data_IF_552461288510
#
_entry.id   IF_552461288510
#
_cell.length_a   1.000
_cell.length_b   1.000
_cell.length_c   1.000
_cell.angle_alpha   90.00
_cell.angle_beta   90.00
_cell.angle_gamma   90.00
#
_symmetry.space_group_name_H-M   'P 1'
#
loop_
_entity.id
_entity.type
_entity.pdbx_description
1 polymer ?
#
# COMPACT_ATOMS: atom_id res chain seq x y z
N UNK A 1 -10.95 2.89 29.06
CA UNK A 1 -9.68 2.02 27.71
C UNK A 1 -9.05 3.35 27.06
N UNK A 2 -7.93 3.82 26.95
CA UNK A 2 -7.38 4.82 26.01
C UNK A 2 -7.46 4.79 24.53
N UNK A 3 -7.75 5.65 23.93
CA UNK A 3 -8.50 5.37 22.77
C UNK A 3 -6.78 5.14 22.04
N UNK A 4 -6.84 4.30 21.41
CA UNK A 4 -5.42 3.99 20.28
C UNK A 4 -6.01 4.68 19.30
N UNK A 5 -5.26 5.71 18.86
CA UNK A 5 -5.15 6.43 18.09
C UNK A 5 -4.08 6.12 16.84
N UNK A 6 -4.50 5.51 15.72
CA UNK A 6 -4.00 5.12 14.96
C UNK A 6 -3.22 6.53 13.33
N UNK A 7 -2.04 6.41 13.41
CA UNK A 7 -2.22 7.36 11.90
C UNK A 7 -1.82 7.19 10.91
N UNK A 8 -2.37 7.20 10.01
CA UNK A 8 -2.49 7.16 8.25
C UNK A 8 -1.54 8.13 7.73
N UNK A 9 -0.66 8.03 6.95
CA UNK A 9 -0.27 8.99 6.43
C UNK A 9 -0.56 8.55 4.64
N UNK A 10 -1.07 8.82 3.88
CA UNK A 10 -1.94 8.61 2.59
C UNK A 10 -1.19 9.92 1.65
N UNK A 11 -1.01 9.71 0.65
CA UNK A 11 -0.28 10.86 -0.60
C UNK A 11 -1.99 11.06 -1.46
N UNK A 12 -1.84 12.07 -1.57
CA UNK A 12 -3.08 12.92 -2.63
C UNK A 12 -2.38 13.22 -3.63
N UNK A 13 -2.96 13.23 -4.80
CA UNK A 13 -2.44 13.77 -6.11
C UNK A 13 -3.89 14.58 -6.62
N UNK A 14 -3.30 16.18 -6.95
CA UNK A 14 -3.53 16.90 -7.38
C UNK A 14 -3.51 17.35 -9.06
N UNK A 15 -4.53 17.57 -9.61
CA UNK A 15 -3.96 17.53 -10.86
C UNK A 15 -4.27 18.77 -11.44
N UNK A 16 -3.44 19.51 -12.25
CA UNK A 16 -3.23 21.01 -12.23
C UNK A 16 -4.39 21.26 -13.74
N UNK A 17 -4.83 22.94 -13.65
CA UNK A 17 -4.97 23.15 -15.10
C UNK A 17 -4.03 23.18 -15.71
N UNK A 18 -4.23 23.82 -17.30
CA UNK A 18 -3.42 24.46 -17.75
C UNK A 18 -2.51 25.58 -17.43
N UNK A 19 -1.48 25.71 -18.13
CA UNK A 19 -0.41 27.06 -17.37
C UNK A 19 0.04 27.93 -18.54
N UNK A 20 0.48 28.85 -18.53
CA UNK A 20 1.20 29.63 -19.46
C UNK A 20 2.39 29.20 -19.92
N UNK A 21 2.53 28.86 -21.01
CA UNK A 21 4.15 28.44 -21.46
C UNK A 21 4.95 29.24 -20.79
N UNK A 22 5.36 30.47 -20.24
CA UNK A 22 6.16 31.70 -19.19
C UNK A 22 6.33 30.81 -18.16
N UNK A 23 4.99 30.43 -17.68
CA UNK A 23 5.17 29.52 -16.15
C UNK A 23 5.87 28.36 -16.08
N UNK A 24 5.64 27.66 -17.28
CA UNK A 24 6.33 26.19 -17.32
C UNK A 24 8.08 26.47 -17.80
N UNK A 25 8.33 27.33 -18.20
CA UNK A 25 9.30 27.14 -18.96
C UNK A 25 10.59 27.73 -17.84
N UNK A 26 9.93 28.93 -16.54
CA UNK A 26 10.23 28.69 -15.48
C UNK A 26 10.16 27.74 -14.37
N UNK A 27 9.16 26.86 -14.34
CA UNK A 27 9.26 25.79 -13.47
C UNK A 27 10.04 24.56 -13.86
N UNK A 28 10.79 24.80 -15.20
CA UNK A 28 11.34 24.21 -15.85
C UNK A 28 13.12 24.01 -15.68
N UNK A 29 13.56 25.14 -15.36
CA UNK A 29 14.83 25.68 -14.94
C UNK A 29 14.80 25.09 -13.30
N UNK A 30 13.77 25.56 -12.62
CA UNK A 30 13.44 25.32 -11.17
C UNK A 30 13.82 23.90 -10.77
N UNK A 31 12.93 22.74 -11.86
CA UNK A 31 13.65 21.36 -11.81
C UNK A 31 14.75 21.22 -12.67
N UNK A 32 15.33 21.42 -13.25
CA UNK A 32 16.47 20.92 -13.72
C UNK A 32 17.83 21.57 -12.31
N UNK A 33 17.49 22.99 -11.69
CA UNK A 33 18.42 23.20 -10.79
C UNK A 33 18.28 22.27 -10.06
N UNK A 34 16.94 21.71 -9.17
CA UNK A 34 16.53 20.82 -8.17
C UNK A 34 17.38 19.51 -8.66
N UNK A 35 17.88 19.20 -9.60
CA UNK A 35 18.09 17.58 -10.20
C UNK A 35 19.60 17.85 -10.19
N UNK A 36 20.09 19.10 -10.17
CA UNK A 36 21.92 19.14 -10.10
C UNK A 36 22.03 18.97 -8.79
N UNK A 37 20.96 19.64 -8.00
CA UNK A 37 21.20 19.90 -6.36
C UNK A 37 21.33 18.28 -6.15
N UNK A 38 20.59 17.83 -7.01
CA UNK A 38 20.03 16.05 -6.31
C UNK A 38 21.15 14.90 -6.58
N UNK A 39 22.01 15.69 -7.77
CA UNK A 39 22.74 14.74 -8.06
C UNK A 39 24.62 14.88 -7.61
N UNK A 40 24.52 16.00 -7.56
CA UNK A 40 26.01 16.54 -6.26
C UNK A 40 25.71 16.09 -5.17
N UNK A 41 24.34 16.00 -4.24
CA UNK A 41 24.09 15.57 -3.59
C UNK A 41 24.48 13.98 -3.49
N UNK A 42 23.92 13.41 -4.57
CA UNK A 42 23.68 11.49 -4.36
C UNK A 42 25.77 11.27 -4.81
N UNK A 43 26.01 12.12 -4.74
CA UNK A 43 27.50 12.09 -5.26
C UNK A 43 28.46 12.01 -3.78
N UNK A 44 28.18 12.96 -3.20
CA UNK A 44 28.56 13.26 -1.83
C UNK A 44 28.31 12.74 -1.08
N UNK A 45 27.53 12.29 -0.88
CA UNK A 45 26.63 11.72 0.49
C UNK A 45 27.18 10.35 0.95
N UNK A 46 27.68 9.72 0.13
CA UNK A 46 28.93 8.48 0.61
C UNK A 46 30.01 8.96 1.02
N UNK A 47 30.71 9.92 0.65
CA UNK A 47 32.27 10.13 1.60
C UNK A 47 31.09 10.98 2.67
N UNK A 48 30.14 11.73 3.03
CA UNK A 48 30.16 12.37 3.88
C UNK A 48 29.56 11.98 5.34
N UNK A 49 28.97 10.48 4.81
CA UNK A 49 28.63 9.73 6.25
C UNK A 49 29.31 8.79 6.41
N UNK A 50 30.56 9.01 5.70
CA UNK A 50 31.93 8.10 6.24
C UNK A 50 32.88 8.36 6.81
N UNK A 51 33.00 9.99 6.57
CA UNK A 51 34.11 11.33 7.61
C UNK A 51 33.58 11.95 8.69
N UNK A 52 32.49 11.73 8.76
CA UNK A 52 31.36 12.67 9.95
C UNK A 52 32.00 12.21 11.71
N UNK A 53 32.61 12.32 12.16
CA UNK A 53 32.65 11.89 13.56
C UNK A 53 31.47 13.07 14.60
N UNK A 54 30.72 13.81 13.33
CA UNK A 54 29.90 14.80 13.53
C UNK A 54 28.42 14.29 12.84
N UNK A 55 27.69 13.64 12.98
CA UNK A 55 26.37 12.90 12.39
C UNK A 55 26.44 13.74 11.15
N UNK A 56 25.18 12.85 10.55
CA UNK A 56 25.14 13.79 8.97
C UNK A 56 24.22 14.87 8.72
N UNK A 57 23.49 15.72 9.66
CA UNK A 57 23.04 16.99 9.69
C UNK A 57 24.29 18.54 9.38
N UNK A 58 25.74 17.75 10.58
CA UNK A 58 26.30 19.52 9.76
C UNK A 58 27.05 19.81 8.66
N UNK A 59 27.29 18.04 7.77
CA UNK A 59 27.44 17.78 6.68
C UNK A 59 26.79 18.38 5.59
N UNK A 60 24.87 17.39 5.83
CA UNK A 60 24.26 18.53 4.91
C UNK A 60 24.05 19.78 4.97
N UNK A 61 24.35 20.32 6.27
CA UNK A 61 24.30 21.83 5.82
C UNK A 61 25.24 22.32 5.43
N UNK A 62 26.58 21.81 5.88
CA UNK A 62 27.58 22.39 4.84
C UNK A 62 27.18 22.31 3.22
N UNK A 63 27.21 21.19 3.05
CA UNK A 63 26.36 21.10 1.20
C UNK A 63 25.32 21.91 1.25
N UNK A 64 24.60 22.53 2.13
CA UNK A 64 23.41 23.29 1.68
C UNK A 64 24.73 24.64 1.34
N UNK A 65 24.89 25.06 2.57
CA UNK A 65 25.98 26.61 2.51
C UNK A 65 27.02 26.69 1.20
N UNK A 66 27.61 25.42 0.28
CA UNK A 66 27.91 25.51 -0.72
C UNK A 66 26.93 25.50 -1.53
N UNK A 67 26.36 25.43 -2.05
CA UNK A 67 24.73 24.90 -3.17
C UNK A 67 24.05 26.53 -3.13
N UNK A 68 24.05 26.59 -1.85
CA UNK A 68 23.02 28.00 -2.05
C UNK A 68 23.61 29.02 -2.37
N UNK A 69 24.84 29.66 -2.72
CA UNK A 69 24.90 30.63 -3.38
C UNK A 69 24.97 30.58 -5.03
N UNK A 70 25.25 29.33 -5.72
CA UNK A 70 24.77 28.93 -6.75
C UNK A 70 23.68 28.33 -7.16
N UNK A 71 22.82 28.31 -6.48
CA UNK A 71 21.17 28.46 -7.35
C UNK A 71 20.39 29.76 -6.90
N UNK A 72 19.56 29.82 -8.20
CA UNK A 72 18.86 30.91 -7.95
C UNK A 72 16.99 30.39 -7.57
N UNK A 73 17.44 29.48 -6.90
CA UNK A 73 15.83 28.41 -6.38
C UNK A 73 15.93 28.45 -5.11
N UNK A 74 14.71 28.80 -4.34
CA UNK A 74 14.35 28.62 -3.23
C UNK A 74 15.18 27.73 -1.97
N UNK A 75 15.56 28.56 -1.34
CA UNK A 75 16.70 27.86 -0.11
C UNK A 75 16.16 26.60 -0.09
N UNK A 76 14.56 26.40 0.51
CA UNK A 76 13.23 25.08 1.21
C UNK A 76 13.11 24.26 -0.18
N UNK A 77 13.25 24.40 -1.53
CA UNK A 77 13.89 23.71 -2.22
C UNK A 77 14.93 23.42 -2.55
N UNK A 78 16.07 24.02 -2.57
CA UNK A 78 17.58 23.31 -2.11
C UNK A 78 17.78 22.51 -1.43
N UNK A 79 17.37 22.55 0.11
CA UNK A 79 17.27 21.84 1.17
C UNK A 79 16.17 20.48 0.81
N UNK A 80 14.91 20.50 0.32
CA UNK A 80 14.04 19.32 -0.20
C UNK A 80 14.88 18.49 -1.17
N UNK A 81 15.73 18.61 -1.86
CA UNK A 81 16.88 18.20 -2.83
C UNK A 81 18.05 17.11 -2.38
N UNK A 82 18.41 17.78 -1.35
CA UNK A 82 19.33 17.24 -0.40
C UNK A 82 18.70 16.13 0.23
N UNK A 83 17.49 16.52 0.97
CA UNK A 83 16.63 15.42 1.95
C UNK A 83 16.13 14.54 1.25
N UNK A 84 15.61 14.59 -0.04
CA UNK A 84 15.23 13.25 -0.88
C UNK A 84 16.55 12.55 -1.19
N UNK A 85 17.75 13.09 -2.02
CA UNK A 85 19.17 12.63 -2.32
C UNK A 85 19.65 11.42 -0.98
N UNK A 86 18.95 12.33 0.15
CA UNK A 86 19.42 11.35 1.59
C UNK A 86 18.50 10.56 1.98
N UNK A 87 17.20 10.18 1.39
CA UNK A 87 16.41 9.18 2.02
C UNK A 87 16.64 8.23 0.79
N UNK A 88 16.60 8.46 -0.43
CA UNK A 88 16.90 7.56 -1.92
C UNK A 88 18.58 6.87 -1.61
N UNK A 89 19.47 7.16 -1.02
CA UNK A 89 20.79 6.83 0.01
C UNK A 89 20.09 6.05 0.64
N UNK A 90 19.76 5.91 1.78
CA UNK A 90 19.61 5.41 2.77
C UNK A 90 18.18 3.99 2.66
N UNK A 91 17.58 4.30 1.24
CA UNK A 91 16.92 3.06 0.68
C UNK A 91 17.70 2.28 0.09
N UNK A 92 18.89 2.72 -0.63
CA UNK A 92 19.03 1.59 -1.30
C UNK A 92 20.42 1.03 -0.37
N UNK A 93 21.10 1.50 0.67
CA UNK A 93 21.85 1.31 1.67
C UNK A 93 20.84 -0.07 2.01
N UNK A 94 19.62 0.19 2.65
CA UNK A 94 18.81 -0.79 3.38
C UNK A 94 18.79 -2.09 1.98
N UNK A 95 18.49 -2.14 1.10
CA UNK A 95 18.49 -2.71 -0.30
C UNK A 95 19.77 -3.31 -0.30
N UNK A 96 20.54 -2.82 -0.17
CA UNK A 96 22.24 -3.16 -0.17
C UNK A 96 22.71 -4.49 0.62
N UNK A 97 21.90 -3.85 1.79
CA UNK A 97 22.52 -4.63 3.10
C UNK A 97 21.41 -5.88 2.99
N UNK A 98 20.25 -5.68 2.43
CA UNK A 98 19.18 -7.33 2.58
C UNK A 98 19.86 -7.91 0.86
N UNK A 99 20.32 -7.79 0.57
CA UNK A 99 21.08 -8.04 -0.51
C UNK A 99 22.68 -8.64 -0.51
N UNK A 100 23.31 -8.23 0.88
CA UNK A 100 24.28 -9.28 1.56
C UNK A 100 24.13 -10.04 2.06
N UNK A 101 22.97 -9.80 3.15
CA UNK A 101 22.32 -11.07 3.99
C UNK A 101 21.63 -12.25 2.89
N UNK A 102 21.29 -11.91 1.68
CA UNK A 102 20.57 -12.82 1.20
C UNK A 102 21.79 -14.28 0.27
N UNK A 103 22.88 -12.95 0.03
CA UNK A 103 24.39 -13.70 -0.91
C UNK A 103 25.03 -14.67 0.53
N UNK A 104 25.15 -14.13 1.88
CA UNK A 104 25.70 -15.38 2.85
C UNK A 104 24.61 -16.22 2.82
N UNK A 105 23.13 -16.34 3.00
CA UNK A 105 22.71 -17.60 2.83
C UNK A 105 23.03 -18.13 2.01
N UNK A 106 23.21 -18.07 0.93
CA UNK A 106 23.45 -18.63 -0.87
C UNK A 106 24.59 -19.45 -0.70
N UNK A 107 25.48 -18.31 0.10
CA UNK A 107 27.08 -19.04 0.02
C UNK A 107 27.10 -20.15 1.17
N UNK A 108 25.84 -20.15 2.03
CA UNK A 108 26.21 -21.31 3.50
C UNK A 108 25.08 -22.14 2.55
N UNK A 109 24.02 -22.04 1.73
CA UNK A 109 23.34 -23.34 0.80
C UNK A 109 24.57 -23.83 0.37
N UNK A 110 25.30 -23.18 -0.39
CA UNK A 110 25.93 -23.93 -1.48
C UNK A 110 27.26 -24.84 -1.18
N UNK A 111 27.63 -24.59 -0.05
CA UNK A 111 28.70 -25.17 1.15
C UNK A 111 27.95 -26.45 1.54
N UNK A 112 26.92 -26.52 1.78
CA UNK A 112 26.16 -27.72 2.49
C UNK A 112 25.21 -28.51 1.12
N UNK A 113 25.77 -28.50 -0.13
CA UNK A 113 24.99 -28.86 -0.69
C UNK A 113 25.36 -30.53 -1.21
N UNK A 114 26.69 -30.68 -0.90
CA UNK A 114 27.17 -32.06 -1.00
C UNK A 114 26.66 -33.18 0.23
N UNK A 115 26.25 -32.13 1.18
CA UNK A 115 25.33 -33.07 2.27
C UNK A 115 23.42 -33.18 1.95
N UNK A 116 23.22 -32.40 1.17
CA UNK A 116 21.62 -32.63 0.91
C UNK A 116 21.65 -33.00 -0.38
N UNK A 117 22.08 -33.46 -1.37
CA UNK A 117 21.95 -33.93 -2.67
C UNK A 117 22.98 -34.90 -2.92
N UNK A 118 22.54 -36.60 -2.67
CA UNK A 118 23.07 -37.52 -2.98
C UNK A 118 24.18 -38.16 -4.64
N UNK A 119 22.94 -37.24 -5.51
CA UNK A 119 23.26 -37.66 -6.87
C UNK A 119 24.12 -36.63 -7.72
N UNK A 120 25.73 -37.08 -8.19
CA UNK A 120 26.71 -35.89 -8.69
C UNK A 120 25.98 -35.45 -9.60
N UNK A 121 25.21 -35.62 -10.79
CA UNK A 121 25.09 -34.60 -11.79
C UNK A 121 23.77 -33.41 -10.88
N UNK A 122 23.11 -33.76 -10.02
CA UNK A 122 21.94 -33.12 -9.43
C UNK A 122 22.81 -31.91 -8.49
N UNK A 123 23.88 -32.35 -7.82
CA UNK A 123 24.81 -31.32 -6.96
C UNK A 123 25.34 -30.48 -8.21
N UNK A 124 25.94 -30.63 -9.20
CA UNK A 124 26.67 -29.72 -10.19
C UNK A 124 25.74 -28.85 -10.53
N UNK A 125 24.29 -29.12 -11.19
CA UNK A 125 23.15 -28.74 -11.60
C UNK A 125 22.88 -27.39 -10.51
N UNK A 126 22.59 -27.83 -9.33
CA UNK A 126 22.10 -26.89 -8.46
C UNK A 126 23.06 -25.85 -7.62
N UNK A 127 24.84 -26.42 -7.84
CA UNK A 127 25.28 -25.50 -7.52
C UNK A 127 26.26 -24.29 -8.53
N UNK A 128 26.05 -24.80 -9.57
CA UNK A 128 25.98 -24.18 -10.66
C UNK A 128 24.96 -22.75 -10.84
N UNK A 129 23.10 -23.18 -10.47
CA UNK A 129 22.25 -22.23 -10.80
C UNK A 129 22.24 -21.68 -9.31
N UNK A 130 22.38 -21.60 -8.33
CA UNK A 130 22.86 -21.03 -6.93
C UNK A 130 24.13 -19.94 -7.24
N UNK A 131 25.12 -20.48 -7.54
CA UNK A 131 26.19 -19.64 -8.18
C UNK A 131 26.29 -18.05 -9.29
N UNK A 132 24.77 -18.21 -9.89
CA UNK A 132 24.05 -17.99 -10.90
C UNK A 132 23.72 -16.70 -10.40
N UNK A 133 22.74 -17.07 -9.28
CA UNK A 133 21.92 -16.66 -8.30
C UNK A 133 22.70 -15.54 -7.52
N UNK A 134 24.06 -16.28 -6.83
CA UNK A 134 24.76 -15.04 -6.60
C UNK A 134 25.97 -14.05 -7.26
N UNK A 135 25.82 -14.28 -8.47
CA UNK A 135 26.59 -13.49 -9.18
C UNK A 135 25.91 -12.24 -9.91
N UNK A 136 24.47 -12.92 -9.63
CA UNK A 136 23.15 -11.46 -10.08
C UNK A 136 23.13 -10.71 -9.11
N UNK A 137 23.27 -11.21 -7.93
CA UNK A 137 23.38 -10.29 -6.63
C UNK A 137 24.18 -9.49 -5.95
N UNK A 138 25.19 -10.37 -6.22
CA UNK A 138 26.55 -8.98 -6.56
C UNK A 138 26.57 -8.35 -7.52
N UNK A 139 26.24 -8.35 -8.13
CA UNK A 139 26.01 -7.03 -9.49
C UNK A 139 25.05 -6.25 -9.31
N UNK A 140 24.15 -6.52 -8.26
CA UNK A 140 23.31 -5.51 -7.86
C UNK A 140 23.99 -4.91 -6.38
N UNK A 141 24.85 -5.68 -5.79
CA UNK A 141 25.70 -4.47 -4.69
C UNK A 141 26.37 -3.26 -5.79
N UNK A 142 26.35 -3.75 -7.11
CA UNK A 142 27.71 -3.21 -7.41
C UNK A 142 26.58 -1.61 -8.12
N UNK A 143 25.40 -1.68 -7.93
CA UNK A 143 24.44 -0.94 -8.64
C UNK A 143 24.92 1.01 -8.19
N UNK A 144 25.05 2.01 -8.98
CA UNK A 144 25.69 3.02 -8.34
C UNK A 144 24.05 3.90 -7.98
N UNK A 145 24.49 4.74 -7.83
CA UNK A 145 23.40 5.37 -7.05
C UNK A 145 22.39 6.41 -7.79
N UNK A 146 20.88 6.02 -7.10
CA UNK A 146 19.92 6.45 -8.34
C UNK A 146 20.10 8.08 -8.74
N UNK A 147 19.87 7.89 -10.38
CA UNK A 147 19.71 9.47 -10.78
C UNK A 147 18.68 9.87 -10.82
N UNK A 148 18.13 11.19 -10.95
CA UNK A 148 16.72 11.54 -10.87
C UNK A 148 16.17 11.86 -12.53
N UNK A 149 15.44 11.44 -12.94
CA UNK A 149 15.08 11.09 -14.21
C UNK A 149 13.82 12.14 -14.53
N UNK A 150 13.12 12.30 -13.52
CA UNK A 150 11.65 12.68 -13.64
C UNK A 150 11.96 14.34 -13.51
N UNK A 151 11.15 15.43 -14.26
CA UNK A 151 10.89 16.60 -13.77
C UNK A 151 10.30 17.29 -12.48
N UNK A 152 11.00 16.64 -11.49
CA UNK A 152 9.97 17.26 -9.92
C UNK A 152 10.57 18.21 -9.56
N UNK A 153 9.92 19.06 -8.82
CA UNK A 153 10.20 20.70 -7.96
C UNK A 153 9.34 19.09 -5.80
N UNK A 154 10.29 19.63 -5.70
CA UNK A 154 9.88 19.13 -3.85
C UNK A 154 10.31 20.50 -3.08
N UNK A 155 9.17 20.81 -2.19
CA UNK A 155 9.14 21.88 -1.78
C UNK A 155 8.47 21.24 0.35
N UNK A 156 9.10 21.86 0.60
CA UNK A 156 9.23 21.50 2.46
C UNK A 156 7.76 21.85 2.69
N UNK A 157 6.88 21.19 3.47
CA UNK A 157 5.53 21.53 3.81
C UNK A 157 5.30 22.73 4.67
N UNK A 158 5.97 23.58 5.06
CA UNK A 158 6.00 25.18 5.65
C UNK A 158 6.34 26.35 4.49
N UNK A 159 6.60 25.84 3.15
CA UNK A 159 7.03 26.57 2.20
C UNK A 159 5.80 26.38 0.97
N UNK A 160 4.97 25.78 0.29
CA UNK A 160 3.84 26.21 -0.40
C UNK A 160 2.32 26.01 0.42
N UNK A 161 1.42 26.30 0.03
CA UNK A 161 -0.19 26.36 0.52
C UNK A 161 -1.18 26.32 -0.49
N UNK A 162 -2.28 26.12 0.27
CA UNK A 162 -3.69 26.37 -1.15
C UNK A 162 -3.69 27.55 -0.46
N UNK A 163 -4.41 27.80 -1.92
CA UNK A 163 -5.07 29.85 -1.55
C UNK A 163 -5.85 29.68 -3.04
N UNK A 164 -7.00 30.19 -2.15
CA UNK A 164 -8.48 30.05 -2.41
C UNK A 164 -8.66 31.62 -2.98
N UNK A 165 -8.69 32.04 -4.55
CA UNK A 165 -8.90 33.70 -5.18
C UNK A 165 -9.99 33.20 -6.50
N UNK A 166 -10.99 34.09 -6.27
CA UNK A 166 -12.05 34.14 -7.26
C UNK A 166 -12.35 32.78 -8.07
N UNK A 167 -13.01 31.98 -6.54
CA UNK A 167 -13.52 30.92 -6.77
C UNK A 167 -12.56 29.85 -7.31
N UNK A 168 -11.30 29.90 -7.93
CA UNK A 168 -10.33 29.23 -7.94
C UNK A 168 -9.53 28.62 -6.66
N UNK A 169 -9.02 27.36 -6.59
CA UNK A 169 -8.03 26.73 -6.00
C UNK A 169 -6.62 27.11 -6.61
N UNK A 170 -5.71 27.51 -5.98
CA UNK A 170 -4.11 27.43 -6.01
C UNK A 170 -3.35 26.84 -5.19
N UNK A 171 -2.03 25.94 -5.87
CA UNK A 171 -1.31 25.42 -5.02
C UNK A 171 -0.20 26.61 -5.29
N UNK A 172 0.26 27.24 -4.40
CA UNK A 172 1.34 28.84 -4.10
C UNK A 172 2.47 28.08 -3.76
N UNK A 173 3.73 28.36 -4.48
CA UNK A 173 5.29 27.82 -4.28
C UNK A 173 6.51 29.25 -4.76
N UNK A 174 7.09 29.24 -3.67
CA UNK A 174 8.41 29.74 -3.89
C UNK A 174 9.04 29.27 -4.88
N UNK A 175 9.32 29.50 -5.70
CA UNK A 175 10.30 28.83 -6.42
C UNK A 175 11.55 29.24 -6.84
N UNK A 176 11.70 30.77 -7.01
CA UNK A 176 13.20 31.61 -7.21
C UNK A 176 13.69 32.80 -6.17
N UNK A 177 14.79 32.97 -5.91
CA UNK A 177 14.66 34.09 -5.19
C UNK A 177 15.51 35.20 -5.74
N UNK A 178 14.41 36.74 -5.60
CA UNK A 178 15.04 37.60 -6.10
C UNK A 178 15.12 38.68 -4.83
N UNK A 179 16.44 39.10 -5.18
CA UNK A 179 16.97 40.29 -3.81
C UNK A 179 16.91 39.62 -2.24
N UNK A 180 16.10 39.98 -1.80
CA UNK A 180 15.70 39.79 -0.36
C UNK A 180 13.65 38.77 0.25
N UNK A 181 12.99 38.83 -1.50
CA UNK A 181 11.98 38.29 -1.92
C UNK A 181 11.92 36.88 -2.44
N UNK A 182 11.22 35.84 -2.06
CA UNK A 182 11.06 34.71 -2.92
C UNK A 182 9.80 35.42 -4.21
N UNK A 183 10.20 34.90 -5.25
CA UNK A 183 8.99 34.98 -6.42
C UNK A 183 7.69 33.55 -6.19
N UNK A 184 6.91 33.76 -6.08
CA UNK A 184 5.79 32.78 -6.30
C UNK A 184 5.38 32.93 -7.58
N UNK A 185 4.77 31.08 -7.71
CA UNK A 185 4.06 30.75 -8.33
C UNK A 185 2.40 30.48 -7.95
N UNK A 186 1.84 30.66 -9.06
CA UNK A 186 0.77 30.41 -8.61
C UNK A 186 0.04 29.21 -9.89
N UNK A 187 -0.10 28.04 -9.31
CA UNK A 187 -0.40 26.66 -10.11
C UNK A 187 -1.88 26.54 -9.80
N UNK A 188 -2.95 26.94 -10.97
CA UNK A 188 -4.60 26.52 -11.05
C UNK A 188 -4.65 25.02 -10.35
N UNK A 189 -5.20 24.58 -9.65
CA UNK A 189 -5.86 23.21 -9.76
C UNK A 189 -6.88 22.71 -10.32
N UNK A 190 -6.75 21.56 -10.81
CA UNK A 190 -8.50 21.21 -11.35
C UNK A 190 -9.50 20.61 -10.36
N UNK A 191 -10.54 21.34 -10.27
CA UNK A 191 -11.19 21.14 -8.86
C UNK A 191 -12.33 20.05 -9.07
N UNK A 192 -12.65 19.27 -8.09
CA UNK A 192 -13.64 18.48 -7.87
C UNK A 192 -13.59 18.61 -6.24
N UNK A 193 -15.16 18.05 -6.18
CA UNK A 193 -16.05 18.05 -4.89
C UNK A 193 -14.82 17.48 -3.71
N UNK A 194 -14.13 16.45 -3.93
CA UNK A 194 -13.44 15.77 -3.19
C UNK A 194 -12.40 16.51 -2.93
N UNK A 195 -11.61 17.51 -3.50
CA UNK A 195 -10.29 18.33 -3.84
C UNK A 195 -10.94 19.19 -2.84
N UNK A 196 -11.85 19.61 -2.93
CA UNK A 196 -12.65 20.74 -1.84
C UNK A 196 -12.38 20.82 -0.14
N UNK A 197 -13.66 19.67 -0.22
CA UNK A 197 -13.53 18.56 0.69
C UNK A 197 -12.05 18.63 1.68
N UNK A 198 -11.15 17.66 1.00
CA UNK A 198 -9.87 17.55 1.52
C UNK A 198 -8.78 19.01 2.06
N UNK A 199 -8.98 19.67 0.82
CA UNK A 199 -8.35 21.23 1.39
C UNK A 199 -8.78 22.02 2.16
N UNK A 200 -10.12 21.94 2.81
CA UNK A 200 -10.79 22.69 3.84
C UNK A 200 -10.86 21.65 5.16
N UNK A 201 -10.79 20.60 5.24
CA UNK A 201 -10.54 19.89 6.47
C UNK A 201 -9.46 19.89 6.63
N UNK A 202 -8.16 19.69 5.88
CA UNK A 202 -6.82 18.85 6.46
C UNK A 202 -5.94 20.31 6.26
N UNK A 203 -5.84 20.52 8.57
CA UNK A 203 -4.94 21.49 8.80
C UNK A 203 -3.38 21.08 8.56
N UNK A 204 -2.82 19.92 8.30
CA UNK A 204 -1.48 19.49 8.24
C UNK A 204 -1.31 18.58 6.97
N UNK A 205 -0.54 19.38 6.16
CA UNK A 205 0.26 18.62 4.69
C UNK A 205 1.52 18.46 4.97
N UNK A 206 1.90 17.34 4.50
CA UNK A 206 3.68 17.03 4.11
C UNK A 206 4.33 17.71 3.01
N UNK A 207 5.46 17.27 2.73
CA UNK A 207 6.48 17.65 2.02
C UNK A 207 5.31 17.90 0.51
N UNK A 208 5.64 18.64 -0.84
CA UNK A 208 4.89 18.78 -1.71
C UNK A 208 5.20 18.55 -2.67
N UNK A 209 5.24 17.66 -3.58
CA UNK A 209 5.62 17.49 -5.36
C UNK A 209 5.03 18.27 -6.39
N UNK A 210 5.98 18.83 -6.82
CA UNK A 210 5.29 18.79 -8.25
C UNK A 210 6.27 18.48 -9.29
N UNK A 211 5.18 17.59 -10.48
CA UNK A 211 5.77 17.04 -10.94
C UNK A 211 5.54 17.54 -12.72
N UNK A 212 6.45 17.84 -13.41
CA UNK A 212 5.87 18.73 -14.58
C UNK A 212 5.97 17.95 -15.63
N UNK A 213 5.99 16.84 -15.88
CA UNK A 213 5.94 15.71 -16.94
C UNK A 213 4.24 15.06 -16.87
N UNK A 214 3.56 15.36 -15.41
CA UNK A 214 2.58 15.02 -15.69
C UNK A 214 0.99 16.07 -15.21
N UNK A 215 1.81 17.11 -14.51
CA UNK A 215 1.26 18.51 -14.65
C UNK A 215 0.63 17.90 -13.22
N UNK A 216 1.20 17.28 -12.35
CA UNK A 216 0.46 17.14 -11.22
C UNK A 216 1.11 17.37 -9.58
N UNK A 217 0.57 18.07 -8.79
CA UNK A 217 0.89 18.16 -7.29
C UNK A 217 0.59 17.02 -6.44
N UNK A 218 1.65 16.69 -5.86
CA UNK A 218 1.36 15.28 -5.12
C UNK A 218 1.91 15.79 -3.51
N UNK A 219 1.21 15.62 -2.75
CA UNK A 219 1.38 15.96 -1.22
C UNK A 219 0.91 15.07 -0.43
N UNK A 220 1.43 14.66 0.77
CA UNK A 220 0.60 13.73 2.02
C UNK A 220 -0.36 14.22 2.93
N UNK A 221 -1.43 13.60 3.20
CA UNK A 221 -1.58 14.28 4.39
C UNK A 221 -2.00 13.21 5.34
N UNK A 222 -1.59 13.00 6.63
CA UNK A 222 -1.49 12.53 7.86
C UNK A 222 -2.86 12.83 8.66
N UNK A 223 -3.58 11.54 8.87
CA UNK A 223 -5.21 11.99 8.98
C UNK A 223 -4.96 11.25 10.82
N UNK A 224 -4.93 12.10 11.73
CA UNK A 224 -5.35 11.49 13.18
C UNK A 224 -6.43 10.45 12.96
N UNK A 225 -6.54 9.12 12.99
CA UNK A 225 -7.53 8.37 13.15
C UNK A 225 -8.36 7.59 14.86
N UNK A 226 -9.06 8.10 14.74
CA UNK A 226 -9.81 7.52 16.94
C UNK A 226 -10.00 6.02 15.92
N UNK A 227 -9.39 5.15 16.87
CA UNK A 227 -10.12 3.85 16.59
C UNK A 227 -11.53 3.47 17.46
N UNK A 228 -12.85 4.21 16.85
CA UNK A 228 -13.76 3.85 17.57
C UNK A 228 -14.16 2.35 17.50
N UNK A 229 -14.39 1.83 18.93
CA UNK A 229 -14.48 0.27 19.29
C UNK A 229 -15.61 0.57 19.33
N UNK A 230 -16.69 0.32 18.99
CA UNK A 230 -17.92 0.00 18.93
C UNK A 230 -17.94 -1.51 19.29
N UNK A 231 -19.20 -2.26 19.88
CA UNK A 231 -19.68 -3.32 19.58
C UNK A 231 -20.56 -3.89 18.23
N UNK A 232 -20.04 -4.51 17.43
CA UNK A 232 -20.88 -4.54 17.01
C UNK A 232 -21.96 -5.34 16.21
N UNK A 233 -23.24 -4.77 15.60
CA UNK A 233 -24.25 -5.01 15.18
C UNK A 233 -24.43 -6.04 14.20
N UNK A 234 -23.57 -5.30 13.48
CA UNK A 234 -23.50 -5.79 11.95
C UNK A 234 -22.36 -6.86 11.25
N UNK A 235 -22.46 -7.82 10.65
CA UNK A 235 -20.87 -8.32 10.90
C UNK A 235 -21.33 -8.48 9.19
N UNK A 236 -20.25 -7.94 8.55
CA UNK A 236 -20.19 -7.97 6.72
C UNK A 236 -18.65 -8.76 6.26
N UNK A 237 -18.91 -10.35 5.81
CA UNK A 237 -17.87 -11.61 5.80
C UNK A 237 -18.11 -11.10 3.75
N UNK A 238 -16.66 -10.75 3.29
CA UNK A 238 -16.25 -10.60 2.26
C UNK A 238 -15.08 -11.63 1.70
N UNK A 239 -15.98 -12.55 0.66
CA UNK A 239 -15.02 -13.41 0.11
C UNK A 239 -14.25 -12.66 -1.13
N UNK A 240 -12.89 -12.73 -1.42
CA UNK A 240 -12.33 -12.61 -2.19
C UNK A 240 -11.93 -13.86 -3.49
N UNK A 241 -12.07 -13.83 -4.75
CA UNK A 241 -11.59 -14.39 -5.24
C UNK A 241 -11.70 -14.34 -7.12
N UNK A 242 -11.25 -15.17 -7.80
CA UNK A 242 -11.26 -14.98 -9.06
C UNK A 242 -11.93 -14.77 -9.97
N UNK A 243 -13.08 -15.93 -9.88
CA UNK A 243 -14.36 -15.97 -10.54
C UNK A 243 -15.65 -14.63 -10.51
N UNK A 244 -15.26 -14.45 -8.91
CA UNK A 244 -16.09 -13.35 -8.84
C UNK A 244 -15.07 -12.77 -7.33
N UNK A 245 -14.53 -11.70 -8.00
CA UNK A 245 -13.56 -10.17 -7.54
C UNK A 245 -14.05 -9.94 -6.01
N UNK A 246 -15.08 -10.01 -5.81
CA UNK A 246 -15.51 -10.11 -4.20
C UNK A 246 -17.00 -10.44 -4.00
N UNK A 247 -17.65 -11.06 -3.39
CA UNK A 247 -18.57 -11.60 -2.78
C UNK A 247 -18.62 -10.97 -1.39
N UNK A 248 -19.89 -10.52 -1.09
CA UNK A 248 -20.18 -9.76 0.25
C UNK A 248 -21.44 -10.59 0.58
N UNK A 249 -21.56 -10.96 2.30
CA UNK A 249 -22.69 -11.16 2.94
C UNK A 249 -23.05 -10.25 4.43
N UNK A 250 -23.78 -9.86 4.32
CA UNK A 250 -24.33 -9.11 5.61
C UNK A 250 -25.20 -9.32 6.77
N UNK A 251 -24.80 -9.79 7.74
CA UNK A 251 -25.46 -10.58 8.53
C UNK A 251 -25.31 -9.80 10.36
N UNK A 252 -26.88 -9.76 9.75
CA UNK A 252 -27.00 -9.08 11.17
C UNK A 252 -28.50 -9.89 11.94
N UNK A 253 -28.27 -9.96 13.53
CA UNK A 253 -29.04 -10.63 14.67
C UNK A 253 -28.57 -12.09 14.06
N UNK A 254 -27.39 -12.77 13.39
CA UNK A 254 -27.38 -14.23 12.82
C UNK A 254 -28.27 -14.40 11.73
N UNK A 255 -29.06 -13.36 10.78
CA UNK A 255 -29.89 -13.58 9.61
C UNK A 255 -28.77 -12.75 8.75
N UNK A 256 -28.72 -13.71 7.44
CA UNK A 256 -28.49 -12.45 6.09
C UNK A 256 -29.09 -11.98 5.97
N UNK A 257 -29.01 -10.19 5.78
CA UNK A 257 -29.74 -9.53 5.78
C UNK A 257 -29.18 -8.88 3.82
N UNK A 258 -28.05 -8.93 3.60
CA UNK A 258 -27.54 -8.63 2.31
C UNK A 258 -27.04 -9.05 1.43
N UNK A 259 -26.92 -9.72 0.57
CA UNK A 259 -25.33 -10.42 -0.12
C UNK A 259 -25.60 -9.55 -1.93
N UNK A 260 -23.55 -9.50 -2.24
CA UNK A 260 -23.55 -9.07 -3.14
C UNK A 260 -22.51 -9.60 -4.14
N UNK A 261 -22.52 -9.66 -5.14
CA UNK A 261 -21.49 -10.62 -5.60
C UNK A 261 -21.00 -9.55 -6.45
N UNK A 262 -19.53 -9.59 -7.03
CA UNK A 262 -19.27 -8.67 -8.19
C UNK A 262 -18.42 -9.74 -9.03
N UNK A 263 -18.78 -9.77 -10.37
CA UNK A 263 -18.54 -10.67 -11.37
C UNK A 263 -17.09 -10.30 -11.85
N UNK A 264 -16.12 -11.24 -11.80
CA UNK A 264 -15.03 -11.48 -12.52
C UNK A 264 -15.01 -12.00 -13.67
N UNK A 265 -16.25 -12.31 -14.32
CA UNK A 265 -16.28 -12.52 -16.03
C UNK A 265 -15.43 -11.52 -17.00
N UNK A 266 -15.25 -10.10 -16.54
CA UNK A 266 -14.94 -9.40 -17.18
C UNK A 266 -13.02 -9.45 -17.16
N UNK A 267 -13.01 -9.54 -15.90
CA UNK A 267 -11.58 -9.90 -15.41
C UNK A 267 -10.82 -10.97 -16.10
N UNK A 268 -11.82 -11.96 -16.32
CA UNK A 268 -11.10 -13.55 -16.76
C UNK A 268 -10.80 -12.97 -17.77
N UNK A 269 -11.76 -12.74 -19.00
CA UNK A 269 -11.67 -12.24 -20.25
C UNK A 269 -10.61 -11.12 -20.90
N UNK A 270 -10.74 -10.31 -19.94
CA UNK A 270 -9.18 -9.22 -20.08
C UNK A 270 -7.90 -9.65 -20.05
N UNK A 271 -7.54 -10.69 -18.72
CA UNK A 271 -6.52 -11.30 -18.29
C UNK A 271 -5.93 -12.44 -19.53
N UNK A 272 -7.32 -13.09 -19.98
CA UNK A 272 -7.09 -13.58 -21.27
C UNK A 272 -6.20 -13.28 -22.70
N UNK A 273 -7.01 -12.09 -22.87
CA UNK A 273 -6.69 -11.36 -24.08
C UNK A 273 -4.99 -10.14 -23.73
N UNK A 274 -4.72 -10.37 -22.56
CA UNK A 274 -3.31 -9.51 -22.25
C UNK A 274 -2.11 -10.91 -22.26
N UNK A 275 -2.83 -12.28 -21.97
CA UNK A 275 -2.19 -13.46 -21.77
C UNK A 275 -1.52 -13.77 -23.18
N UNK A 276 -3.05 -13.88 -24.57
CA UNK A 276 -2.74 -14.00 -25.48
C UNK A 276 -1.82 -12.99 -26.43
N UNK A 277 -1.48 -11.60 -26.05
CA UNK A 277 -0.78 -10.39 -26.65
C UNK A 277 0.56 -11.12 -26.29
N UNK A 278 0.60 -11.02 -24.77
CA UNK A 278 1.92 -11.30 -24.52
C UNK A 278 2.44 -12.73 -25.50
N UNK A 279 2.00 -14.22 -25.26
CA UNK A 279 2.24 -14.99 -25.81
C UNK A 279 2.67 -14.64 -27.60
N UNK A 280 1.83 -14.25 -27.90
CA UNK A 280 2.00 -13.63 -29.62
C UNK A 280 3.04 -12.93 -29.54
N UNK A 281 3.00 -11.82 -28.79
CA UNK A 281 4.53 -10.67 -28.81
C UNK A 281 5.81 -11.68 -28.57
N UNK A 282 5.80 -12.24 -27.60
CA UNK A 282 6.74 -12.92 -27.35
C UNK A 282 7.37 -13.84 -28.15
N UNK A 283 6.75 -14.54 -29.01
CA UNK A 283 6.87 -15.35 -30.14
C UNK A 283 7.41 -14.50 -31.41
N UNK A 284 7.14 -13.38 -31.42
CA UNK A 284 7.20 -12.59 -32.71
C UNK A 284 8.83 -11.77 -32.06
N UNK A 285 9.36 -11.90 -30.87
CA UNK A 285 10.41 -11.36 -30.74
C UNK A 285 10.49 -10.00 -30.35
N UNK A 286 9.26 -9.13 -30.05
CA UNK A 286 9.06 -7.34 -30.10
C UNK A 286 8.97 -7.54 -28.97
N UNK A 287 10.25 -6.87 -27.93
CA UNK A 287 10.41 -6.52 -26.80
C UNK A 287 10.09 -5.31 -26.19
N UNK A 288 10.29 -4.50 -27.94
CA UNK A 288 9.53 -3.37 -27.55
C UNK A 288 7.80 -2.76 -27.20
N UNK A 289 7.23 -3.81 -28.17
CA UNK A 289 5.58 -3.81 -27.57
C UNK A 289 5.07 -4.36 -26.27
N UNK A 290 6.05 -5.30 -26.01
CA UNK A 290 5.79 -5.93 -24.32
C UNK A 290 6.20 -4.32 -23.39
N UNK A 291 6.88 -3.81 -23.81
CA UNK A 291 7.64 -3.05 -23.23
C UNK A 291 6.47 -1.54 -22.81
N UNK A 292 6.14 -1.27 -24.22
CA UNK A 292 4.78 -0.20 -24.26
C UNK A 292 3.75 -0.74 -23.66
N UNK A 293 3.27 -2.38 -24.01
CA UNK A 293 2.40 -2.61 -22.93
C UNK A 293 2.50 -2.89 -21.10
N UNK A 294 3.59 -2.85 -20.98
CA UNK A 294 3.92 -3.21 -19.53
C UNK A 294 3.40 -2.50 -18.40
N UNK A 295 2.49 -3.12 -17.32
CA UNK A 295 1.86 -2.87 -16.83
C UNK A 295 0.43 -2.42 -16.92
N UNK A 296 -0.01 -2.36 -18.15
CA UNK A 296 -1.29 -2.36 -18.37
C UNK A 296 -2.64 -2.72 -17.96
N UNK A 297 -2.10 -4.28 -17.74
CA UNK A 297 -3.02 -5.26 -16.96
C UNK A 297 -3.24 -4.64 -15.77
N UNK A 298 -1.68 -4.31 -15.04
CA UNK A 298 -1.72 -3.86 -13.55
C UNK A 298 -2.82 -2.40 -13.33
N UNK A 299 -2.61 -1.66 -14.05
CA UNK A 299 -3.52 -0.25 -14.28
C UNK A 299 -5.20 -0.40 -14.41
N UNK A 300 -5.34 -1.40 -14.91
CA UNK A 300 -6.99 -2.19 -15.09
C UNK A 300 -7.74 -2.48 -14.29
N UNK A 301 -6.42 -3.46 -13.53
CA UNK A 301 -7.00 -4.51 -12.44
C UNK A 301 -6.98 -3.71 -11.22
N UNK A 302 -6.09 -2.37 -11.38
CA UNK A 302 -6.32 -1.47 -9.76
C UNK A 302 -7.79 -0.85 -10.29
N UNK A 303 -7.88 0.21 -10.86
CA UNK A 303 -8.97 1.03 -11.92
C UNK A 303 -10.48 -0.01 -11.08
N UNK A 304 -10.24 -1.70 -11.71
CA UNK A 304 -11.71 -2.41 -11.41
C UNK A 304 -11.39 -2.31 -9.84
N UNK A 305 -10.29 -2.64 -9.24
CA UNK A 305 -10.30 -2.59 -7.37
C UNK A 305 -10.71 -1.57 -7.22
N UNK A 306 -10.51 -0.42 -7.56
CA UNK A 306 -10.47 0.91 -7.12
C UNK A 306 -12.56 1.02 -6.83
N UNK A 307 -13.39 0.70 -8.12
CA UNK A 307 -14.86 0.46 -8.50
C UNK A 307 -15.23 -0.11 -7.57
N UNK A 308 -14.80 -1.16 -8.06
CA UNK A 308 -15.05 -2.42 -6.46
C UNK A 308 -15.49 -2.33 -5.20
N UNK A 309 -14.10 -1.77 -4.57
CA UNK A 309 -13.71 -1.34 -3.18
C UNK A 309 -14.51 -0.59 -2.68
N UNK A 310 -14.79 0.62 -3.84
CA UNK A 310 -15.73 1.70 -3.56
C UNK A 310 -17.47 1.49 -3.35
N UNK A 311 -17.87 0.53 -4.39
CA UNK A 311 -19.08 0.38 -3.66
C UNK A 311 -19.20 -0.30 -2.70
N UNK A 312 -18.42 -1.92 -2.25
CA UNK A 312 -18.32 -2.26 -1.26
C UNK A 312 -18.59 -1.37 0.10
N UNK A 313 -17.44 -0.19 -0.26
CA UNK A 313 -17.43 0.61 0.89
C UNK A 313 -18.72 1.57 1.35
N UNK A 314 -19.39 1.53 0.06
CA UNK A 314 -20.96 2.53 0.33
C UNK A 314 -21.89 1.19 1.02
N UNK A 315 -22.22 0.51 0.59
CA UNK A 315 -22.78 -0.52 1.37
C UNK A 315 -22.58 -0.96 2.81
N UNK A 316 -21.16 -1.25 3.24
CA UNK A 316 -20.13 -1.25 4.60
C UNK A 316 -20.64 0.05 5.12
N UNK A 317 -21.05 1.11 5.24
CA UNK A 317 -21.23 2.70 5.57
C UNK A 317 -22.54 2.80 5.69
N UNK A 318 -23.60 2.33 5.41
CA UNK A 318 -24.41 2.02 5.25
C UNK A 318 -25.42 1.02 6.54
N UNK A 319 -24.89 0.31 7.22
CA UNK A 319 -25.15 -0.32 8.14
C UNK A 319 -24.74 0.40 9.35
N UNK A 320 -25.34 0.01 10.58
CA UNK A 320 -25.21 0.20 11.97
C UNK A 320 -23.96 -0.64 12.29
N UNK A 321 -22.88 0.02 13.35
CA UNK A 321 -21.74 -0.38 13.91
C UNK A 321 -21.54 -1.44 13.29
N UNK A 322 -21.01 -1.67 11.78
CA UNK A 322 -20.42 -2.63 11.04
C UNK A 322 -19.05 -2.97 11.49
N UNK A 323 -18.84 -4.55 11.33
CA UNK A 323 -17.37 -4.68 11.07
C UNK A 323 -17.19 -5.82 9.47
N UNK A 324 -16.07 -5.37 9.39
CA UNK A 324 -15.71 -6.31 7.73
C UNK A 324 -15.10 -6.84 8.52
N UNK A 325 -15.31 -8.32 7.84
CA UNK A 325 -14.26 -9.68 8.21
C UNK A 325 -13.94 -10.45 6.84
N UNK A 326 -12.82 -9.88 6.76
CA UNK A 326 -12.08 -11.41 5.32
C UNK A 326 -11.25 -12.33 5.86
N UNK A 327 -10.98 -13.74 5.28
CA UNK A 327 -10.20 -14.48 5.68
C UNK A 327 -9.23 -13.99 5.16
N UNK A 328 -7.83 -14.48 6.22
CA UNK A 328 -6.65 -14.12 6.59
C UNK A 328 -4.99 -15.39 5.78
N UNK A 329 -6.04 -15.15 4.22
CA UNK A 329 -5.35 -16.05 3.11
C UNK A 329 -3.29 -15.96 3.01
N UNK A 330 -2.74 -14.77 3.58
CA UNK A 330 -1.60 -14.33 2.86
C UNK A 330 -0.56 -14.90 4.16
N UNK A 331 -1.15 -15.74 5.30
CA UNK A 331 -0.70 -16.24 6.48
C UNK A 331 -0.64 -17.70 6.41
N UNK A 332 -0.91 -18.43 5.72
CA UNK A 332 -1.74 -19.53 5.36
C UNK A 332 -1.67 -20.06 3.83
N UNK A 333 -0.96 -19.50 2.53
CA UNK A 333 -1.35 -19.65 1.35
C UNK A 333 0.21 -19.05 0.93
N UNK A 334 1.02 -19.70 0.24
CA UNK A 334 2.38 -19.24 -0.44
C UNK A 334 2.11 -17.97 -1.58
N UNK A 335 1.18 -18.19 -2.17
CA UNK A 335 0.83 -17.30 -3.44
C UNK A 335 -0.54 -17.12 -3.45
N UNK A 336 -0.82 -16.10 -2.87
CA UNK A 336 -2.28 -15.32 -3.38
C UNK A 336 -1.76 -13.98 -4.03
N UNK A 337 -2.61 -14.26 -4.86
CA UNK A 337 -2.99 -13.19 -6.06
C UNK A 337 -2.75 -11.63 -5.45
N UNK A 338 -1.86 -10.85 -6.42
CA UNK A 338 -1.58 -9.51 -5.77
C UNK A 338 -2.85 -8.58 -5.59
N UNK A 339 -3.85 -8.64 -6.54
CA UNK A 339 -4.96 -8.22 -6.90
C UNK A 339 -5.44 -8.53 -5.44
N UNK A 340 -5.74 -9.35 -4.99
CA UNK A 340 -6.53 -9.67 -3.43
C UNK A 340 -5.98 -8.63 -2.14
N UNK A 341 -4.89 -8.75 -2.11
CA UNK A 341 -4.13 -7.76 -1.49
C UNK A 341 -4.52 -6.60 -1.65
N UNK A 342 -4.77 -6.28 -2.70
CA UNK A 342 -4.86 -4.40 -3.43
C UNK A 342 -6.16 -4.44 -3.10
N UNK A 343 -7.10 -4.83 -3.23
CA UNK A 343 -8.64 -4.71 -3.15
C UNK A 343 -9.11 -4.72 -1.51
N UNK A 344 -8.05 -5.64 -1.06
CA UNK A 344 -8.52 -5.71 0.54
C UNK A 344 -8.09 -4.41 1.39
N UNK A 345 -6.28 -3.65 0.75
CA UNK A 345 -6.08 -2.49 1.34
C UNK A 345 -6.98 -1.66 0.59
N UNK A 346 -7.78 -1.42 -0.32
CA UNK A 346 -8.30 -1.03 -0.77
C UNK A 346 -9.95 -0.36 0.42
N UNK A 347 -10.67 -1.49 0.06
CA UNK A 347 -11.66 -1.38 1.29
C UNK A 347 -11.59 -1.19 2.80
N UNK A 348 -10.34 -1.63 3.22
CA UNK A 348 -10.04 -1.13 4.78
C UNK A 348 -9.69 0.28 5.06
N UNK A 349 -8.91 1.09 3.78
CA UNK A 349 -8.66 2.04 3.80
C UNK A 349 -10.63 3.14 3.76
N UNK A 350 -10.80 2.46 3.05
CA UNK A 350 -12.42 3.50 2.48
C UNK A 350 -13.50 3.16 3.30
N UNK A 351 -13.20 1.84 4.17
CA UNK A 351 -14.44 2.02 5.05
C UNK A 351 -13.99 2.58 6.59
N UNK A 352 -12.74 3.13 6.80
CA UNK A 352 -12.65 3.85 7.97
C UNK A 352 -13.62 4.75 8.29
N UNK A 353 -14.24 4.82 9.51
CA UNK A 353 -13.79 3.98 10.76
C UNK A 353 -13.77 2.78 11.13
N UNK A 354 -14.55 2.30 10.29
CA UNK A 354 -15.31 0.97 10.67
C UNK A 354 -14.22 -0.21 11.03
N UNK A 355 -14.26 -0.88 12.32
CA UNK A 355 -13.18 -1.99 12.63
C UNK A 355 -12.79 -3.59 11.11
N UNK A 356 -11.99 -3.50 11.21
CA UNK A 356 -11.96 -5.12 10.36
C UNK A 356 -11.34 -6.15 10.56
N UNK A 357 -11.53 -7.00 10.71
CA UNK A 357 -11.13 -8.57 11.23
C UNK A 357 -10.58 -9.27 10.43
N UNK A 358 -9.68 -10.01 10.35
CA UNK A 358 -9.00 -11.12 10.10
C UNK A 358 -9.23 -12.71 10.44
N UNK A 359 -9.94 -13.85 9.31
CA UNK A 359 -10.31 -14.91 10.45
C UNK A 359 -9.09 -15.85 9.32
N UNK A 360 -8.86 -16.99 10.23
CA UNK A 360 -8.71 -18.13 9.72
C UNK A 360 -9.42 -18.41 8.52
N UNK A 361 -8.50 -18.88 7.40
CA UNK A 361 -9.75 -19.32 6.35
C UNK A 361 -10.26 -21.27 6.46
N UNK A 362 -9.59 -21.27 7.21
CA UNK A 362 -9.78 -23.05 7.62
C UNK A 362 -11.44 -23.09 7.38
N UNK A 363 -11.97 -23.39 6.35
CA UNK A 363 -13.33 -24.78 6.34
C UNK A 363 -14.22 -24.00 5.76
N UNK A 364 -14.34 -22.36 5.63
CA UNK A 364 -15.04 -21.68 4.95
C UNK A 364 -15.98 -21.80 3.90
N UNK A 365 -15.19 -22.48 3.39
CA UNK A 365 -15.33 -22.92 1.91
C UNK A 365 -16.37 -24.34 1.57
N UNK A 366 -16.20 -25.13 2.57
CA UNK A 366 -17.03 -26.10 2.84
C UNK A 366 -18.21 -26.72 3.66
N UNK A 367 -17.94 -26.01 4.73
CA UNK A 367 -18.89 -25.60 6.13
C UNK A 367 -20.04 -25.02 5.54
N UNK A 368 -21.28 -25.63 5.66
CA UNK A 368 -22.58 -25.09 5.43
C UNK A 368 -23.28 -24.48 6.34
N UNK A 369 -23.47 -23.07 5.97
CA UNK A 369 -23.89 -21.83 7.07
C UNK A 369 -25.56 -22.16 7.43
N UNK A 370 -26.58 -23.58 7.09
CA UNK A 370 -27.31 -23.76 7.55
C UNK A 370 -27.91 -24.70 8.42
N UNK A 371 -26.70 -25.87 8.70
CA UNK A 371 -26.53 -27.13 9.21
C UNK A 371 -25.54 -27.05 9.85
N UNK A 372 -24.61 -26.36 9.26
CA UNK A 372 -22.78 -26.54 10.06
C UNK A 372 -22.06 -28.07 9.37
N UNK A 373 -22.86 -28.79 8.84
CA UNK A 373 -22.24 -29.41 7.84
C UNK A 373 -20.89 -29.41 7.26
N UNK A 374 -19.51 -30.41 7.12
CA UNK A 374 -18.18 -29.99 6.43
C UNK A 374 -17.83 -30.62 6.12
N UNK A 375 -18.67 -31.69 5.24
CA UNK A 375 -18.44 -32.51 4.17
C UNK A 375 -17.72 -31.69 2.58
N UNK A 376 -16.57 -32.60 2.40
CA UNK A 376 -15.68 -31.87 1.39
C UNK A 376 -16.61 -32.00 -0.01
N UNK A 377 -17.34 -32.92 -0.14
CA UNK A 377 -17.98 -32.87 -1.38
C UNK A 377 -19.24 -32.00 -1.65
N UNK A 378 -19.62 -30.99 -0.62
CA UNK A 378 -20.38 -30.18 -0.37
C UNK A 378 -20.30 -28.86 -1.33
N UNK A 379 -19.11 -28.55 -2.28
CA UNK A 379 -18.60 -27.77 -2.89
C UNK A 379 -18.03 -28.04 -4.43
N UNK A 380 -19.13 -28.16 -5.40
CA UNK A 380 -18.36 -28.44 -7.13
C UNK A 380 -18.07 -26.97 -7.48
N UNK A 381 -16.70 -26.52 -7.74
CA UNK A 381 -17.12 -25.29 -8.73
C UNK A 381 -17.25 -24.24 -7.51
N UNK A 382 -18.26 -23.93 -8.37
CA UNK A 382 -19.10 -22.00 -8.06
C UNK A 382 -20.76 -22.86 -7.50
N UNK A 383 -20.96 -23.97 -7.69
CA UNK A 383 -22.01 -24.26 -6.61
C UNK A 383 -21.46 -25.36 -5.55
N UNK A 384 -22.59 -25.01 -4.19
CA UNK A 384 -22.56 -25.15 -3.07
C UNK A 384 -23.93 -26.36 -3.04
N UNK A 385 -23.66 -27.10 -2.48
CA UNK A 385 -24.70 -28.22 -2.16
C UNK A 385 -24.85 -29.73 -1.22
N UNK A 386 -25.63 -28.92 -0.06
CA UNK A 386 -25.06 -29.76 1.19
C UNK A 386 -25.08 -31.31 1.20
N UNK A 387 -24.45 -32.21 1.36
CA UNK A 387 -24.83 -33.60 1.77
C UNK A 387 -25.77 -33.72 3.03
N UNK A 388 -26.00 -33.03 3.62
CA UNK A 388 -26.52 -33.18 5.05
C UNK A 388 -28.32 -32.92 5.62
N UNK A 389 -28.20 -31.22 4.23
CA UNK A 389 -29.46 -30.41 4.64
C UNK A 389 -29.69 -30.26 3.03
N UNK A 390 -29.56 -30.84 1.90
CA UNK A 390 -29.62 -30.15 0.67
C UNK A 390 -29.74 -28.40 0.39
N UNK A 391 -29.39 -27.97 1.23
CA UNK A 391 -28.83 -26.48 1.61
C UNK A 391 -28.29 -25.99 -0.14
N UNK A 392 -28.73 -25.04 -1.39
CA UNK A 392 -28.46 -24.99 -2.25
C UNK A 392 -28.02 -23.41 -2.68
N UNK A 393 -26.72 -23.28 -3.24
CA UNK A 393 -26.33 -21.93 -3.42
C UNK A 393 -25.07 -21.40 -4.04
N UNK A 394 -24.94 -20.60 -4.59
CA UNK A 394 -23.08 -19.81 -5.03
C UNK A 394 -22.09 -20.10 -3.82
N UNK A 395 -21.20 -21.08 -4.00
CA UNK A 395 -20.12 -21.17 -3.12
C UNK A 395 -19.54 -20.32 -2.61
N UNK A 396 -19.17 -18.90 -3.46
CA UNK A 396 -18.84 -17.86 -2.80
C UNK A 396 -19.67 -16.91 -1.96
N UNK A 397 -20.61 -17.50 -1.84
CA UNK A 397 -21.95 -16.55 -0.95
C UNK A 397 -22.36 -17.47 -0.11
N UNK A 398 -22.28 -18.99 0.58
CA UNK A 398 -21.99 -19.74 1.38
C UNK A 398 -20.64 -19.21 1.97
N UNK A 399 -19.61 -18.80 1.39
CA UNK A 399 -18.03 -18.82 1.98
C UNK A 399 -18.45 -17.54 2.39
N UNK A 400 -18.28 -16.23 1.91
CA UNK A 400 -19.10 -14.84 2.51
C UNK A 400 -20.36 -14.80 3.80
N UNK A 401 -20.72 -15.46 4.06
CA UNK A 401 -21.80 -15.93 5.15
C UNK A 401 -21.44 -16.68 6.18
N UNK A 402 -20.02 -17.58 5.83
CA UNK A 402 -19.54 -18.04 7.12
C UNK A 402 -18.07 -17.46 7.55
N UNK A 403 -17.66 -16.54 6.58
CA UNK A 403 -17.03 -15.56 7.12
C UNK A 403 -17.58 -14.35 8.21
N UNK A 404 -18.65 -13.88 7.46
CA UNK A 404 -19.18 -12.98 8.83
C UNK A 404 -19.40 -13.70 10.24
N UNK A 405 -20.11 -14.58 9.85
CA UNK A 405 -20.65 -15.64 11.14
C UNK A 405 -19.15 -15.82 12.38
N UNK A 406 -18.51 -16.76 11.46
CA UNK A 406 -17.35 -16.92 12.19
C UNK A 406 -16.01 -15.43 12.93
N UNK A 407 -16.62 -14.50 11.88
CA UNK A 407 -16.39 -13.19 12.93
C UNK A 407 -17.00 -13.05 14.07
N UNK A 408 -18.28 -13.18 14.19
CA UNK A 408 -19.17 -13.08 15.47
C UNK A 408 -18.56 -13.91 16.07
N UNK A 409 -18.26 -15.38 16.08
CA UNK A 409 -18.11 -16.15 16.55
C UNK A 409 -16.60 -15.80 17.11
N UNK A 410 -15.83 -15.24 16.67
CA UNK A 410 -14.54 -15.16 17.34
C UNK A 410 -14.56 -14.03 18.02
N UNK A 411 -15.50 -12.64 18.24
CA UNK A 411 -15.53 -11.90 18.98
C UNK A 411 -16.44 -12.45 20.07
N UNK A 412 -17.30 -13.24 20.08
CA UNK A 412 -18.41 -13.91 21.21
C UNK A 412 -17.18 -14.71 22.23
N UNK A 413 -16.16 -15.60 21.44
CA UNK A 413 -15.26 -16.25 22.37
C UNK A 413 -13.87 -15.03 23.31
N UNK A 414 -13.36 -14.12 22.15
CA UNK A 414 -12.87 -13.27 23.03
C UNK A 414 -13.25 -12.02 24.42
N UNK A 415 -14.52 -12.22 23.97
CA UNK A 415 -15.75 -11.49 25.09
C UNK A 415 -15.05 -12.62 26.55
N UNK A 416 -15.74 -13.95 26.11
CA UNK A 416 -15.92 -14.46 27.74
C UNK A 416 -14.47 -14.72 27.55
N UNK A 417 -13.37 -14.91 27.54
CA UNK A 417 -12.02 -14.94 27.86
C UNK A 417 -11.90 -13.91 28.07
N UNK A 418 -12.42 -12.49 27.83
CA UNK A 418 -11.71 -11.20 28.78
C UNK A 418 -12.65 -11.33 30.27
N UNK A 419 -14.11 -11.69 29.89
CA UNK A 419 -14.78 -12.00 31.38
C UNK A 419 -13.87 -13.09 32.47
N UNK A 420 -13.45 -14.28 31.54
CA UNK A 420 -12.92 -15.04 32.55
C UNK A 420 -11.79 -15.09 33.11
N UNK A 421 -11.01 -13.97 32.50
CA UNK A 421 -10.10 -12.99 32.86
C UNK A 421 -9.71 -12.28 34.47
N UNK A 422 -11.17 -11.49 33.97
CA UNK A 422 -11.35 -10.81 35.29
C UNK A 422 -11.93 -11.18 35.85
N UNK A 423 -12.51 -11.60 36.41
CA UNK A 423 -13.36 -13.22 37.49
C UNK A 423 -12.17 -13.86 38.08
N UNK A 424 -11.29 -14.16 37.11
CA UNK A 424 -9.81 -14.99 38.04
C UNK A 424 -8.77 -13.51 38.38
N UNK A 425 -8.85 -12.48 38.22
CA UNK A 425 -8.09 -11.53 39.20
C UNK A 425 -9.22 -10.91 40.29
N UNK A 426 -10.31 -11.13 40.05
CA UNK A 426 -11.33 -10.69 41.19
C UNK A 426 -10.63 -12.03 42.21
N UNK A 427 -10.74 -12.92 42.27
CA UNK A 427 -10.73 -13.61 42.97
C UNK A 427 -9.35 -14.35 43.77
N UNK A 428 -8.24 -13.54 43.12
CA UNK A 428 -7.23 -13.19 43.72
C UNK A 428 -7.21 -12.15 44.85
N UNK A 429 -7.85 -11.04 44.53
CA UNK A 429 -7.78 -10.33 45.85
C UNK A 429 -8.43 -10.60 46.75
N UNK A 430 -9.53 -11.33 47.20
CA UNK A 430 -9.99 -11.14 47.99
C UNK A 430 -10.07 -12.92 49.36
N UNK A 431 -8.75 -13.08 49.26
CA UNK A 431 -8.31 -13.75 49.95
C UNK A 431 -6.80 -13.74 51.13
N UNK A 432 -6.71 -12.04 51.14
CA UNK A 432 -5.47 -11.50 52.15
C UNK A 432 -6.39 -10.03 53.09
N UNK A 433 -7.37 -11.05 53.13
CA UNK A 433 -8.11 -9.63 54.40
C UNK A 433 -8.94 -10.85 55.88
N UNK A 434 -8.22 -10.81 56.79
CA UNK A 434 -8.57 -11.11 58.30
C UNK A 434 -8.73 -12.61 58.62
N UNK A 435 -7.87 -12.84 59.61
CA UNK A 435 -7.47 -13.60 60.61
C UNK A 435 -6.77 -12.34 61.71
N UNK A 436 -8.01 -13.04 62.74
CA UNK A 436 -7.76 -11.24 63.92
C UNK A 436 -6.36 -11.84 64.64
#
# INVERSE_FOLDING_TARGET
MAKKTKTATKAVKFQLLPITKAKKDRLQVVADNFREIYAVAAYRLPSLEKTSQYGSRRALNRLRIELHPITIVAAQIAQEAIEYARANYETMQTQKSKIRKTIERLEYEIGRIDEKIEKPGKRERVRKKLARKIRRKRRGLRTPYPILTHNIIRIHNQSWSFVHKNDRIYVVLPVEKIGTRYRKIWLPLKESEHYRHLISNTNKWGVGQLDLDTDTFITSITVKREDVRYEPETFIGIDLGLNNIATLAVVQDGKVVEVRMWSGKEVEHTRRRFREYRRTVSKIGRVDLLNANRGREQRWMAYTNHVVSKQIAEIVLAYPKPLVVFEELYRFVDRVPWNFYQIRQMIEYKVVPVRTLGIHPARTSVICNRCGGDDPDNRHGVHFHCTKCGYRVHADVNAAINIAKKGEWVLQQAKKKESAKNLSTTTTQSHNGDVP
#
